data_IF_127285729663
#
_entry.id   IF_127285729663
#
_cell.length_a   1.000
_cell.length_b   1.000
_cell.length_c   1.000
_cell.angle_alpha   90.00
_cell.angle_beta   90.00
_cell.angle_gamma   90.00
#
_symmetry.space_group_name_H-M   'P 1'
#
loop_
_entity.id
_entity.type
_entity.pdbx_description
1 polymer ?
#
# COMPACT_ATOMS: atom_id res chain seq x y z
N UNK A 1 -10.84 -9.73 17.49
CA UNK A 1 -11.06 -9.33 19.00
C UNK A 1 -12.48 -9.90 19.54
N UNK A 2 -13.59 -9.14 18.73
CA UNK A 2 -15.02 -9.12 19.52
C UNK A 2 -15.45 -11.19 20.11
N UNK A 3 -15.10 -11.83 20.04
CA UNK A 3 -15.02 -12.97 20.19
C UNK A 3 -13.64 -13.60 21.05
N UNK A 4 -13.90 -14.44 21.75
CA UNK A 4 -12.92 -15.24 22.74
C UNK A 4 -12.24 -16.52 21.64
N UNK A 5 -12.75 -16.43 20.11
CA UNK A 5 -12.95 -17.70 19.06
C UNK A 5 -11.15 -17.13 18.58
N UNK A 6 -10.64 -18.60 18.72
CA UNK A 6 -9.03 -18.30 18.15
C UNK A 6 -9.23 -18.78 16.51
N UNK A 7 -8.71 -17.72 15.69
CA UNK A 7 -8.73 -17.96 14.24
C UNK A 7 -7.17 -18.03 14.52
N UNK A 8 -7.49 -19.08 12.75
CA UNK A 8 -6.47 -19.48 12.25
C UNK A 8 -6.00 -19.17 10.92
N UNK A 9 -4.89 -19.50 10.54
CA UNK A 9 -4.63 -18.96 8.37
C UNK A 9 -3.68 -20.16 7.93
N UNK A 10 -4.24 -20.58 7.13
CA UNK A 10 -3.66 -21.61 6.48
C UNK A 10 -3.62 -21.33 5.03
N UNK A 11 -2.57 -22.09 4.39
CA UNK A 11 -1.89 -22.25 2.93
C UNK A 11 -2.69 -23.18 2.46
N UNK A 12 -3.30 -22.89 1.41
CA UNK A 12 -3.89 -24.01 0.52
C UNK A 12 -3.13 -23.92 -0.75
N UNK A 13 -2.78 -25.46 -1.59
CA UNK A 13 -1.62 -26.32 -2.65
C UNK A 13 -1.64 -24.59 -4.13
N UNK A 14 -2.90 -24.91 -4.41
CA UNK A 14 -3.17 -24.01 -5.85
C UNK A 14 -4.08 -23.07 -5.64
N UNK A 15 -4.63 -22.60 -4.46
CA UNK A 15 -5.57 -21.78 -4.45
C UNK A 15 -6.06 -22.32 -3.40
N UNK A 16 -7.49 -21.78 -2.61
CA UNK A 16 -7.54 -22.14 -1.41
C UNK A 16 -6.43 -22.37 0.36
N UNK A 17 -6.30 -20.84 0.18
CA UNK A 17 -6.11 -20.38 1.66
C UNK A 17 -7.37 -19.80 2.04
N UNK A 18 -6.87 -19.97 3.58
CA UNK A 18 -8.20 -20.36 4.40
C UNK A 18 -7.88 -19.47 5.32
N UNK A 19 -8.95 -18.85 6.25
CA UNK A 19 -8.77 -18.34 7.47
C UNK A 19 -10.17 -19.00 8.49
N UNK A 20 -10.00 -19.94 9.01
CA UNK A 20 -11.08 -20.43 10.64
C UNK A 20 -11.29 -20.21 11.56
N UNK A 21 -12.07 -20.51 12.07
CA UNK A 21 -12.16 -20.32 13.59
C UNK A 21 -12.50 -21.90 14.41
N UNK A 22 -11.10 -21.85 15.18
CA UNK A 22 -11.04 -23.35 15.50
C UNK A 22 -11.62 -23.59 16.34
N UNK A 23 -12.67 -24.35 16.70
CA UNK A 23 -12.92 -25.17 17.76
C UNK A 23 -12.49 -26.76 17.68
N UNK A 24 -12.87 -27.09 19.23
CA UNK A 24 -12.19 -28.16 19.76
C UNK A 24 -12.92 -29.96 19.23
N UNK A 25 -11.90 -30.58 18.99
CA UNK A 25 -11.99 -31.64 17.71
C UNK A 25 -13.10 -31.52 16.81
N UNK A 26 -13.29 -30.58 15.86
CA UNK A 26 -13.64 -30.16 14.58
C UNK A 26 -12.74 -30.68 13.70
N UNK A 27 -13.15 -31.13 12.21
CA UNK A 27 -12.03 -31.25 10.97
C UNK A 27 -12.63 -30.45 10.47
N UNK A 28 -11.55 -29.88 10.07
CA UNK A 28 -11.39 -28.89 8.68
C UNK A 28 -11.53 -28.88 7.07
N UNK A 29 -11.33 -30.42 6.76
CA UNK A 29 -11.21 -31.26 5.35
C UNK A 29 -10.19 -31.22 5.21
N UNK A 30 -9.40 -30.98 5.05
CA UNK A 30 -8.28 -31.69 4.65
C UNK A 30 -7.40 -32.66 4.93
N UNK A 31 -7.12 -33.56 3.94
CA UNK A 31 -6.97 -33.32 2.47
C UNK A 31 -7.93 -33.45 1.54
N UNK A 32 -9.09 -33.77 1.93
CA UNK A 32 -10.35 -34.26 1.53
C UNK A 32 -11.24 -33.34 0.70
N UNK A 33 -10.76 -32.24 1.13
CA UNK A 33 -11.49 -30.51 1.31
C UNK A 33 -10.92 -29.95 0.54
N UNK A 34 -9.52 -30.40 -0.30
CA UNK A 34 -8.45 -29.13 -0.54
C UNK A 34 -9.13 -28.34 -1.36
N UNK A 35 -9.93 -27.45 -1.74
CA UNK A 35 -10.27 -26.11 -2.69
C UNK A 35 -9.42 -25.72 -3.88
N UNK A 36 -9.43 -27.02 -4.59
CA UNK A 36 -7.77 -26.56 -5.76
C UNK A 36 -9.11 -26.69 -6.80
N UNK A 37 -8.68 -25.30 -7.53
CA UNK A 37 -9.10 -25.22 -9.16
C UNK A 37 -8.72 -26.52 -9.59
N UNK A 38 -9.20 -27.49 -10.15
CA UNK A 38 -8.57 -28.48 -11.29
C UNK A 38 -8.52 -27.83 -12.32
N UNK A 39 -7.09 -27.45 -12.56
CA UNK A 39 -6.67 -26.61 -13.76
C UNK A 39 -5.14 -26.95 -13.75
N UNK A 40 -4.91 -28.34 -14.64
CA UNK A 40 -3.61 -28.88 -14.72
C UNK A 40 -3.26 -30.00 -14.89
N UNK A 41 -3.05 -30.56 -15.96
CA UNK A 41 -2.73 -31.56 -16.82
C UNK A 41 -2.61 -33.16 -15.65
N UNK A 42 -3.37 -34.14 -15.66
CA UNK A 42 -3.06 -35.25 -14.69
C UNK A 42 -1.85 -35.76 -15.03
N UNK A 43 -0.58 -35.28 -14.72
CA UNK A 43 0.35 -36.10 -14.97
C UNK A 43 0.47 -37.03 -14.24
N UNK A 44 0.63 -38.60 -14.19
CA UNK A 44 0.77 -39.78 -13.54
C UNK A 44 0.89 -40.06 -12.13
N UNK A 45 0.55 -39.34 -10.97
CA UNK A 45 1.07 -39.28 -9.57
C UNK A 45 0.29 -38.27 -8.51
N UNK A 46 -0.16 -37.68 -9.21
CA UNK A 46 -1.38 -36.67 -8.60
C UNK A 46 -2.42 -37.20 -7.90
N UNK A 47 -2.58 -37.25 -6.49
CA UNK A 47 -3.51 -37.91 -5.93
C UNK A 47 -5.02 -37.31 -5.86
N UNK A 48 -5.70 -37.90 -6.34
CA UNK A 48 -6.68 -36.91 -6.98
C UNK A 48 -7.70 -36.33 -5.58
N UNK A 49 -7.89 -35.31 -5.32
CA UNK A 49 -8.64 -34.24 -4.35
C UNK A 49 -10.14 -34.47 -4.76
N UNK A 50 -10.54 -34.78 -3.91
CA UNK A 50 -12.09 -34.48 -3.82
C UNK A 50 -13.00 -33.94 -4.83
N UNK A 51 -13.75 -34.31 -5.82
CA UNK A 51 -14.03 -33.02 -6.76
C UNK A 51 -15.78 -32.38 -6.00
N UNK A 52 -15.64 -32.97 -4.72
CA UNK A 52 -16.76 -32.26 -3.70
C UNK A 52 -16.39 -30.83 -3.22
N UNK A 53 -16.56 -29.60 -3.70
CA UNK A 53 -16.56 -28.77 -2.59
C UNK A 53 -16.65 -28.56 -1.23
N UNK A 54 -17.29 -29.53 -0.60
CA UNK A 54 -17.37 -29.93 0.53
C UNK A 54 -17.22 -31.13 1.15
N UNK A 55 -16.28 -31.43 2.57
CA UNK A 55 -16.49 -32.77 2.80
C UNK A 55 -17.85 -32.90 3.62
N UNK A 56 -18.77 -34.08 3.89
CA UNK A 56 -19.57 -34.09 4.76
C UNK A 56 -18.56 -33.89 6.27
N UNK A 57 -19.32 -33.28 7.50
CA UNK A 57 -18.85 -32.91 8.82
C UNK A 57 -17.63 -32.21 9.14
N UNK A 58 -17.14 -31.59 7.96
CA UNK A 58 -16.00 -31.04 7.60
C UNK A 58 -16.79 -29.04 8.08
N UNK A 59 -16.08 -28.31 9.16
CA UNK A 59 -16.39 -26.72 8.99
C UNK A 59 -15.81 -25.81 7.90
N UNK A 60 -16.59 -24.97 7.79
CA UNK A 60 -16.13 -24.57 6.81
C UNK A 60 -15.45 -23.27 7.32
N UNK A 61 -14.56 -22.65 6.46
CA UNK A 61 -13.78 -21.23 6.87
C UNK A 61 -14.64 -20.78 6.46
N UNK A 62 -14.44 -19.17 7.50
CA UNK A 62 -14.84 -18.08 7.57
C UNK A 62 -14.60 -17.20 6.05
N UNK A 63 -13.45 -17.33 5.80
CA UNK A 63 -12.40 -16.63 4.77
C UNK A 63 -11.87 -17.61 3.91
N UNK A 64 -12.04 -17.64 2.72
CA UNK A 64 -11.16 -18.07 1.50
C UNK A 64 -10.73 -17.60 0.26
N UNK A 65 -9.52 -17.81 -0.30
CA UNK A 65 -8.78 -17.34 -1.39
C UNK A 65 -8.63 -17.85 -2.05
N UNK A 66 -9.09 -17.99 -3.81
CA UNK A 66 -8.70 -17.95 -5.24
C UNK A 66 -8.16 -17.10 -6.23
N UNK A 67 -7.24 -17.05 -6.54
CA UNK A 67 -5.79 -17.64 -6.44
C UNK A 67 -5.06 -17.45 -5.25
N UNK A 68 -4.58 -18.37 -5.06
CA UNK A 68 -3.80 -18.26 -3.52
C UNK A 68 -2.89 -16.95 -3.06
N UNK A 69 -2.97 -16.73 -1.89
CA UNK A 69 -2.18 -15.39 -1.54
C UNK A 69 -1.40 -15.68 -0.63
N UNK A 70 -0.81 -17.07 -0.86
CA UNK A 70 0.39 -17.42 0.09
C UNK A 70 0.45 -16.68 1.63
N UNK A 71 -0.50 -16.44 2.38
CA UNK A 71 -0.76 -16.40 3.59
C UNK A 71 0.19 -16.71 4.56
N UNK A 72 0.83 -15.44 4.98
CA UNK A 72 1.85 -15.95 6.36
C UNK A 72 1.42 -15.20 7.75
N UNK A 73 0.35 -14.37 8.18
CA UNK A 73 0.08 -13.93 9.40
C UNK A 73 -1.00 -13.31 9.33
N UNK A 74 -1.81 -12.88 10.25
CA UNK A 74 -3.21 -12.56 10.19
C UNK A 74 -2.96 -12.13 11.95
N UNK A 75 -3.77 -10.36 11.78
CA UNK A 75 -3.87 -9.66 13.22
C UNK A 75 -5.08 -8.94 12.82
N UNK A 76 -5.71 -9.02 14.40
CA UNK A 76 -7.16 -8.18 14.34
C UNK A 76 -6.64 -6.86 14.72
N UNK A 77 -7.17 -5.31 14.48
CA UNK A 77 -6.65 -4.43 14.71
C UNK A 77 -7.78 -4.00 16.18
N UNK A 78 -7.61 -3.75 16.90
CA UNK A 78 -8.14 -3.20 18.29
C UNK A 78 -7.89 -1.64 18.68
N UNK A 79 -6.58 -1.02 18.28
CA UNK A 79 -5.96 0.17 18.84
C UNK A 79 -6.53 1.38 18.33
N UNK A 80 -6.32 2.37 18.89
CA UNK A 80 -7.40 3.69 18.68
C UNK A 80 -6.24 4.58 17.60
N UNK A 81 -5.24 4.15 16.87
CA UNK A 81 -4.24 5.41 16.08
C UNK A 81 -5.41 5.29 14.89
N UNK A 82 -5.77 4.10 14.19
CA UNK A 82 -6.53 4.09 13.21
C UNK A 82 -7.97 3.72 13.49
N UNK A 83 -9.08 4.65 13.75
CA UNK A 83 -10.43 4.27 14.62
C UNK A 83 -10.93 3.53 13.42
N UNK A 84 -10.66 4.21 11.92
CA UNK A 84 -11.59 3.49 11.09
C UNK A 84 -11.43 1.68 10.75
N UNK A 85 -10.21 1.45 11.37
CA UNK A 85 -9.79 0.01 11.17
C UNK A 85 -9.73 -0.84 12.11
N UNK A 86 -10.78 -0.17 13.39
CA UNK A 86 -10.83 -1.01 14.67
C UNK A 86 -11.65 -2.66 14.60
N UNK A 87 -11.60 -3.45 14.99
CA UNK A 87 -11.91 -4.85 14.32
C UNK A 87 -11.93 -5.29 13.21
N UNK A 88 -11.25 -4.58 11.92
CA UNK A 88 -11.25 -5.44 10.88
C UNK A 88 -9.43 -6.43 11.17
N UNK A 89 -9.87 -7.14 9.88
CA UNK A 89 -8.68 -8.21 10.07
C UNK A 89 -7.67 -7.99 9.24
N UNK A 90 -6.45 -7.99 9.09
CA UNK A 90 -5.54 -7.76 8.55
C UNK A 90 -4.72 -9.25 8.09
N UNK A 91 -4.58 -9.35 6.59
CA UNK A 91 -3.79 -10.95 6.51
C UNK A 91 -2.62 -10.53 5.52
N UNK A 92 -1.25 -11.08 6.05
CA UNK A 92 -0.11 -10.78 5.32
C UNK A 92 -0.16 -11.66 3.74
N UNK A 93 0.22 -11.16 2.76
CA UNK A 93 0.24 -12.04 1.45
C UNK A 93 1.40 -11.63 0.89
N UNK A 94 2.27 -12.90 1.17
CA UNK A 94 3.59 -12.77 0.64
C UNK A 94 3.32 -13.14 -1.11
N UNK A 95 2.60 -13.61 -1.53
CA UNK A 95 2.71 -13.28 -3.52
C UNK A 95 1.60 -13.97 -3.65
N UNK A 96 0.69 -13.58 -4.73
CA UNK A 96 -0.63 -13.56 -5.13
C UNK A 96 -0.87 -14.60 -6.11
N UNK A 97 -1.20 -15.51 -6.28
CA UNK A 97 -1.10 -16.52 -7.55
C UNK A 97 0.22 -17.14 -8.37
N UNK A 98 1.20 -17.40 -7.72
CA UNK A 98 2.46 -17.27 -7.98
C UNK A 98 3.13 -16.32 -8.59
N UNK A 99 2.56 -15.38 -8.36
CA UNK A 99 3.10 -13.48 -9.77
C UNK A 99 4.16 -13.22 -8.22
N UNK A 100 5.71 -12.97 -8.50
CA UNK A 100 6.33 -12.66 -7.79
C UNK A 100 5.73 -10.94 -7.77
N UNK A 101 5.95 -10.00 -6.70
CA UNK A 101 5.59 -8.73 -6.69
C UNK A 101 4.29 -8.53 -6.46
N UNK A 102 3.59 -8.92 -6.35
CA UNK A 102 2.23 -9.32 -5.77
C UNK A 102 1.59 -9.24 -4.50
N UNK A 103 2.67 -9.70 -3.68
CA UNK A 103 2.64 -9.20 -1.81
C UNK A 103 1.72 -8.24 -1.50
N UNK A 104 1.12 -7.95 -0.48
CA UNK A 104 0.14 -7.17 -0.21
C UNK A 104 -0.15 -6.87 1.34
N UNK A 105 -0.59 -6.22 1.84
CA UNK A 105 -1.33 -6.47 3.01
C UNK A 105 -2.85 -6.37 3.36
N UNK A 106 -3.74 -7.58 3.28
CA UNK A 106 -5.06 -7.49 2.80
C UNK A 106 -5.78 -6.93 3.99
N UNK A 107 -6.31 -5.77 4.03
CA UNK A 107 -7.62 -5.96 4.75
C UNK A 107 -8.92 -6.05 4.62
N UNK A 108 -9.42 -6.86 5.86
CA UNK A 108 -10.76 -7.25 5.94
C UNK A 108 -11.95 -6.90 6.75
N UNK A 109 -12.91 -6.55 6.07
CA UNK A 109 -14.04 -5.51 7.19
C UNK A 109 -14.94 -6.48 7.16
N UNK A 110 -15.35 -7.05 8.59
CA UNK A 110 -16.74 -7.35 8.96
C UNK A 110 -17.82 -6.85 9.22
N UNK A 111 -18.81 -7.00 8.89
CA UNK A 111 -20.52 -6.89 9.19
C UNK A 111 -21.30 -7.89 10.20
N UNK A 112 -22.51 -7.70 10.23
CA UNK A 112 -23.49 -8.48 11.15
C UNK A 112 -23.25 -9.96 10.12
N UNK A 113 -23.38 -10.06 9.12
CA UNK A 113 -23.66 -11.33 8.46
C UNK A 113 -22.27 -11.75 7.69
N UNK A 114 -21.22 -10.91 8.37
CA UNK A 114 -19.86 -11.83 7.90
C UNK A 114 -18.82 -10.59 6.95
N UNK A 115 -17.99 -11.51 6.36
CA UNK A 115 -17.21 -10.49 5.59
C UNK A 115 -18.22 -9.39 4.61
N UNK A 116 -17.98 -8.23 5.10
CA UNK A 116 -18.21 -6.95 4.27
C UNK A 116 -17.59 -6.60 2.72
N UNK A 117 -16.30 -6.73 2.96
CA UNK A 117 -15.28 -6.18 2.15
C UNK A 117 -13.64 -6.38 2.09
N UNK A 118 -13.26 -6.71 1.26
CA UNK A 118 -11.43 -6.61 1.28
C UNK A 118 -11.14 -5.82 0.42
N UNK A 119 -9.85 -5.41 0.68
CA UNK A 119 -9.09 -4.13 0.50
C UNK A 119 -7.51 -4.75 0.45
N UNK A 120 -6.64 -4.92 -1.26
CA UNK A 120 -5.09 -4.81 -0.84
C UNK A 120 -4.60 -3.18 -0.84
N UNK A 121 -4.05 -3.59 0.46
CA UNK A 121 -2.85 -2.35 0.84
C UNK A 121 -1.56 -2.43 0.50
N UNK A 122 -0.81 -1.10 0.01
CA UNK A 122 0.72 -1.57 -0.38
C UNK A 122 1.39 -2.27 -1.58
N UNK A 123 0.25 -2.29 -1.87
CA UNK A 123 0.64 -3.18 -3.80
C UNK A 123 2.16 -2.60 -4.11
N UNK A 124 1.86 -0.97 -3.99
CA UNK A 124 2.90 -0.54 -4.96
C UNK A 124 4.46 -0.71 -3.86
N UNK A 125 4.50 -1.47 -3.20
CA UNK A 125 5.33 -1.84 -2.81
C UNK A 125 6.32 -3.05 -3.03
N UNK A 126 5.71 -3.69 -4.08
CA UNK A 126 5.98 -4.81 -4.92
C UNK A 126 7.22 -5.88 -4.46
N UNK A 127 7.01 -6.07 -2.58
CA UNK A 127 7.45 -6.90 -2.08
C UNK A 127 6.24 -7.85 -1.24
N UNK A 128 6.74 -9.01 -0.87
CA UNK A 128 6.03 -10.01 -0.45
C UNK A 128 5.89 -9.16 1.16
N UNK A 129 4.67 -9.46 1.96
CA UNK A 129 4.50 -9.15 3.52
C UNK A 129 4.51 -10.80 4.60
N UNK A 130 5.75 -10.61 4.92
CA UNK A 130 5.70 -12.29 5.51
C UNK A 130 4.99 -11.83 7.46
N UNK A 131 4.86 -10.34 7.95
CA UNK A 131 4.55 -10.72 9.29
C UNK A 131 3.85 -9.31 9.80
N UNK A 132 2.33 -9.11 10.10
CA UNK A 132 2.13 -8.10 10.25
C UNK A 132 1.28 -8.05 11.82
N UNK A 133 1.67 -7.01 12.93
CA UNK A 133 1.29 -7.01 13.97
C UNK A 133 1.39 -6.08 14.68
N UNK A 134 0.38 -5.37 15.69
CA UNK A 134 0.52 -4.76 16.38
C UNK A 134 1.16 -4.33 17.70
N UNK A 135 1.81 -2.59 17.24
CA UNK A 135 2.34 -2.28 18.37
C UNK A 135 1.85 -2.08 19.43
N UNK A 136 2.57 -2.03 20.85
CA UNK A 136 2.03 -1.53 22.08
C UNK A 136 1.62 -0.01 22.20
N UNK A 137 1.80 0.49 20.53
CA UNK A 137 1.64 2.36 20.68
C UNK A 137 1.04 2.12 19.50
N UNK A 138 -0.19 0.88 19.16
CA UNK A 138 -1.20 1.05 18.50
C UNK A 138 -1.32 1.42 16.87
N UNK A 139 -0.08 1.44 16.57
CA UNK A 139 0.62 1.01 15.47
C UNK A 139 0.81 -0.32 14.68
N UNK A 140 0.68 -0.30 13.10
CA UNK A 140 0.80 -1.59 12.77
C UNK A 140 2.13 -1.53 12.10
N UNK A 141 3.08 -2.61 12.62
CA UNK A 141 4.06 -3.08 11.89
C UNK A 141 4.05 -4.47 11.27
N UNK A 142 5.22 -4.43 10.02
CA UNK A 142 4.91 -4.87 8.87
C UNK A 142 6.34 -5.61 8.75
N UNK A 143 6.51 -6.61 8.57
CA UNK A 143 8.15 -7.39 7.78
C UNK A 143 7.59 -7.59 6.17
N UNK A 144 8.54 -7.39 5.77
CA UNK A 144 8.64 -8.01 4.06
C UNK A 144 9.51 -9.20 4.26
N UNK A 145 8.94 -9.73 3.41
CA UNK A 145 9.33 -10.96 2.99
C UNK A 145 10.20 -11.15 1.66
N UNK A 146 11.64 -10.70 1.53
CA UNK A 146 12.50 -10.75 0.65
C UNK A 146 13.81 -11.09 1.04
N UNK A 147 15.13 -10.58 0.55
CA UNK A 147 16.48 -10.89 0.67
C UNK A 147 16.91 -9.31 1.74
N UNK A 148 16.41 -7.80 1.10
CA UNK A 148 16.34 -7.13 1.33
C UNK A 148 15.34 -6.17 2.57
N UNK A 149 14.71 -7.55 3.38
CA UNK A 149 13.95 -7.14 4.67
C UNK A 149 13.64 -6.45 5.13
N UNK A 150 12.61 -5.23 5.05
CA UNK A 150 12.30 -4.08 6.17
C UNK A 150 11.45 -4.27 7.06
N UNK A 151 11.38 -3.73 7.75
CA UNK A 151 10.32 -3.34 9.09
C UNK A 151 9.84 -2.18 8.61
N UNK A 152 8.81 -2.20 8.02
CA UNK A 152 7.37 -0.92 8.16
C UNK A 152 6.88 -0.51 9.18
N UNK A 153 6.35 0.77 9.69
CA UNK A 153 5.65 1.18 10.49
C UNK A 153 4.59 2.17 9.46
N UNK A 154 3.28 1.39 9.63
CA UNK A 154 2.15 2.24 9.32
C UNK A 154 1.61 2.91 10.40
N UNK A 155 1.64 4.65 9.63
CA UNK A 155 1.05 5.73 10.88
C UNK A 155 -0.19 6.10 9.83
N UNK A 156 -1.36 6.87 10.60
CA UNK A 156 -2.30 7.62 10.15
C UNK A 156 -1.65 9.02 9.86
N UNK A 157 -1.76 9.50 8.63
CA UNK A 157 -1.20 10.66 8.26
C UNK A 157 -1.48 11.66 9.08
N UNK A 158 -2.61 11.95 10.09
CA UNK A 158 -2.79 13.12 10.70
C UNK A 158 -1.65 13.54 11.60
N UNK A 159 -0.79 12.04 12.04
CA UNK A 159 0.33 12.59 12.90
C UNK A 159 1.50 12.80 11.96
N UNK A 160 1.77 12.53 10.82
CA UNK A 160 3.20 12.82 10.14
C UNK A 160 2.72 14.23 9.99
N UNK A 161 1.45 14.62 10.14
CA UNK A 161 1.38 16.23 9.66
C UNK A 161 1.75 17.10 10.39
N UNK A 162 1.52 16.47 12.44
CA UNK A 162 1.96 17.19 13.35
C UNK A 162 3.55 16.90 13.40
N UNK A 163 4.51 16.23 12.55
CA UNK A 163 5.97 16.73 13.21
C UNK A 163 6.38 17.17 11.66
N UNK A 164 5.39 17.16 10.57
CA UNK A 164 5.65 17.24 8.83
C UNK A 164 5.42 19.03 8.88
N UNK A 165 4.29 19.09 9.98
CA UNK A 165 3.95 20.95 10.38
C UNK A 165 5.15 21.46 10.71
N UNK A 166 6.35 20.71 10.95
CA UNK A 166 7.48 21.56 11.52
C UNK A 166 8.49 21.56 10.11
N UNK A 167 7.82 21.18 8.71
CA UNK A 167 8.34 20.81 7.51
C UNK A 167 7.92 21.24 6.68
N UNK A 168 6.60 21.78 6.91
CA UNK A 168 5.92 22.81 5.53
C UNK A 168 5.11 21.61 4.60
N UNK A 169 5.10 21.13 4.36
CA UNK A 169 4.42 20.09 3.43
C UNK A 169 2.38 19.80 4.06
N UNK A 170 1.73 20.36 3.70
CA UNK A 170 0.48 19.66 3.67
C UNK A 170 0.31 18.23 3.42
N UNK A 171 -0.37 17.49 3.72
CA UNK A 171 -0.94 15.70 3.39
C UNK A 171 -1.89 16.00 2.08
N UNK A 172 -2.54 16.48 1.61
CA UNK A 172 -3.16 16.82 -0.14
C UNK A 172 -1.90 17.14 -1.04
N UNK A 173 -0.98 17.43 -0.48
CA UNK A 173 0.36 18.05 -1.26
C UNK A 173 0.74 16.82 -1.56
N UNK A 174 1.68 16.01 -0.62
CA UNK A 174 1.96 14.49 -1.44
C UNK A 174 1.04 13.26 -1.42
N UNK A 175 -0.24 13.41 -1.30
CA UNK A 175 -1.63 12.21 -1.91
C UNK A 175 -1.08 12.71 -3.62
N UNK A 176 -1.45 14.34 -3.65
CA UNK A 176 -1.68 14.80 -4.79
C UNK A 176 -0.51 14.47 -6.06
N UNK A 177 0.80 14.00 -5.55
CA UNK A 177 1.92 14.02 -6.04
C UNK A 177 1.84 12.86 -6.59
N UNK A 178 1.62 11.45 -5.37
CA UNK A 178 1.33 10.35 -5.85
C UNK A 178 0.31 10.05 -6.71
N UNK A 179 -0.86 10.59 -6.89
CA UNK A 179 -1.77 10.94 -7.62
C UNK A 179 -1.51 11.46 -8.99
N UNK A 180 -0.71 12.36 -9.39
CA UNK A 180 -0.02 13.06 -10.50
C UNK A 180 0.91 12.52 -11.47
N UNK A 181 0.90 12.57 -12.65
CA UNK A 181 1.47 12.33 -13.63
C UNK A 181 2.79 12.91 -13.88
N UNK A 182 3.48 13.60 -13.06
CA UNK A 182 4.76 14.63 -12.86
C UNK A 182 5.47 14.43 -13.20
N UNK A 183 6.03 13.11 -12.65
CA UNK A 183 7.05 11.88 -12.37
C UNK A 183 7.12 11.12 -13.83
N UNK A 184 6.18 11.27 -14.96
CA UNK A 184 6.77 11.05 -15.88
C UNK A 184 7.57 11.74 -16.75
N UNK A 185 7.98 13.03 -16.70
CA UNK A 185 8.19 14.37 -17.45
C UNK A 185 9.39 14.65 -16.72
N UNK A 186 9.16 14.90 -14.98
CA UNK A 186 9.77 15.47 -14.58
C UNK A 186 10.85 14.10 -13.32
N UNK A 187 11.81 14.19 -12.64
CA UNK A 187 12.71 13.95 -11.54
C UNK A 187 13.36 14.88 -10.50
N UNK A 188 13.32 14.62 -9.68
CA UNK A 188 13.90 15.21 -8.33
C UNK A 188 15.22 15.93 -8.96
N UNK A 189 16.21 15.14 -8.89
CA UNK A 189 17.42 15.56 -9.31
C UNK A 189 17.85 15.60 -10.82
N UNK A 190 17.83 15.25 -11.75
CA UNK A 190 17.71 14.98 -13.37
C UNK A 190 16.31 15.37 -13.98
N UNK A 191 16.95 16.18 -15.36
CA UNK A 191 15.96 16.23 -16.06
C UNK A 191 15.48 15.22 -16.82
N UNK A 192 14.39 15.20 -17.35
CA UNK A 192 14.01 13.93 -18.38
C UNK A 192 13.42 14.44 -19.67
N UNK A 193 11.89 14.91 -19.74
CA UNK A 193 11.20 15.28 -20.64
C UNK A 193 11.22 16.65 -20.38
N UNK A 194 10.76 16.93 -18.97
CA UNK A 194 10.90 18.56 -18.66
C UNK A 194 12.39 18.66 -17.61
N UNK A 195 12.74 19.61 -17.10
CA UNK A 195 13.66 19.75 -16.29
C UNK A 195 13.58 19.28 -14.69
N UNK A 196 14.40 19.21 -13.90
CA UNK A 196 14.56 18.39 -12.98
C UNK A 196 13.53 19.66 -11.69
N UNK A 197 12.98 19.21 -10.49
CA UNK A 197 12.63 19.85 -9.96
C UNK A 197 13.39 20.53 -9.22
N UNK A 198 15.04 19.95 -8.63
CA UNK A 198 16.04 21.01 -8.69
C UNK A 198 16.65 22.15 -8.96
N UNK A 199 16.23 22.12 -10.89
CA UNK A 199 16.28 23.00 -11.42
C UNK A 199 15.54 23.99 -11.65
N UNK A 200 14.25 23.55 -11.36
CA UNK A 200 13.26 24.91 -11.27
C UNK A 200 13.62 25.65 -9.94
N UNK A 201 13.89 24.65 -8.58
CA UNK A 201 13.94 25.35 -7.77
C UNK A 201 15.48 27.08 -7.81
N UNK A 202 16.50 26.05 -8.23
CA UNK A 202 17.29 26.72 -8.77
C UNK A 202 17.12 28.39 -9.37
N UNK A 203 16.09 27.77 -10.35
CA UNK A 203 16.09 29.02 -11.69
C UNK A 203 14.85 29.70 -10.72
N UNK A 204 14.05 29.45 -10.31
CA UNK A 204 13.20 30.64 -9.61
C UNK A 204 13.62 30.99 -8.55
N UNK A 205 12.98 32.42 -7.14
CA UNK A 205 13.30 32.37 -5.84
C UNK A 205 12.02 32.00 -5.57
N UNK A 206 11.84 31.62 -4.25
CA UNK A 206 11.06 31.83 -3.56
C UNK A 206 9.78 32.52 -3.11
N UNK A 207 8.74 33.65 -4.13
CA UNK A 207 8.38 34.74 -3.71
C UNK A 207 6.44 34.29 -4.74
N UNK A 208 5.41 35.29 -4.09
CA UNK A 208 4.50 34.93 -4.45
C UNK A 208 4.32 34.97 -6.14
N UNK A 209 5.23 36.06 -6.59
CA UNK A 209 5.12 35.68 -8.16
C UNK A 209 5.78 34.88 -9.42
N UNK A 210 6.28 34.08 -8.48
CA UNK A 210 7.13 32.84 -9.12
C UNK A 210 6.59 31.50 -8.51
N UNK A 211 5.69 32.00 -7.76
CA UNK A 211 4.65 30.75 -7.45
C UNK A 211 3.61 30.87 -8.45
N UNK A 212 2.76 31.72 -8.19
CA UNK A 212 2.04 32.12 -9.29
C UNK A 212 2.06 31.62 -10.60
N UNK A 213 3.42 32.42 -11.15
CA UNK A 213 3.90 32.01 -12.80
C UNK A 213 3.85 30.23 -12.91
N UNK A 214 4.66 29.58 -11.82
CA UNK A 214 4.51 28.03 -11.77
C UNK A 214 3.71 27.53 -11.77
N UNK A 215 2.31 28.03 -10.82
CA UNK A 215 1.01 27.16 -10.29
C UNK A 215 0.29 27.49 -12.35
N UNK A 216 0.12 28.65 -12.65
CA UNK A 216 -0.10 28.95 -13.97
C UNK A 216 0.45 28.33 -15.13
N UNK A 217 2.01 27.75 -15.50
CA UNK A 217 2.16 26.83 -16.20
C UNK A 217 1.56 25.29 -15.48
N UNK A 218 1.57 25.30 -14.55
CA UNK A 218 0.90 23.76 -14.32
C UNK A 218 -0.01 23.25 -14.86
N UNK A 219 -1.32 24.62 -15.04
CA UNK A 219 -2.65 24.43 -15.23
C UNK A 219 -2.89 24.36 -16.67
N UNK A 220 -2.34 25.49 -17.42
CA UNK A 220 -2.49 25.61 -18.72
C UNK A 220 -1.13 25.42 -19.54
N UNK A 221 0.15 24.25 -19.17
CA UNK A 221 0.86 23.98 -20.00
C UNK A 221 1.78 24.69 -20.45
N UNK A 222 3.27 25.12 -20.76
CA UNK A 222 4.25 25.73 -21.11
C UNK A 222 4.94 26.05 -22.45
N UNK A 223 5.38 26.32 -22.97
CA UNK A 223 7.31 26.28 -23.89
C UNK A 223 7.78 27.21 -23.70
N UNK A 224 8.95 26.95 -24.30
CA UNK A 224 10.12 27.52 -24.55
C UNK A 224 11.09 28.14 -23.34
N UNK A 225 10.72 27.58 -21.96
CA UNK A 225 11.57 28.29 -21.33
C UNK A 225 12.90 27.25 -20.79
N UNK A 226 12.59 25.88 -20.59
CA UNK A 226 13.32 24.99 -20.89
C UNK A 226 13.60 24.09 -21.85
N UNK A 227 13.39 24.79 -23.15
CA UNK A 227 13.33 24.05 -24.40
C UNK A 227 12.47 23.80 -25.11
N UNK A 228 12.64 22.87 -26.48
CA UNK A 228 11.58 23.21 -27.52
C UNK A 228 10.32 21.85 -27.10
N UNK A 229 10.67 21.19 -26.58
CA UNK A 229 9.32 20.12 -25.67
C UNK A 229 8.57 20.95 -24.74
N UNK A 230 6.96 21.11 -24.92
CA UNK A 230 6.17 21.77 -24.48
C UNK A 230 5.34 20.49 -23.37
N UNK A 231 5.41 21.49 -22.04
CA UNK A 231 4.88 21.02 -20.83
C UNK A 231 3.29 21.17 -21.07
N UNK A 232 2.34 19.77 -21.28
CA UNK A 232 1.13 19.31 -21.56
C UNK A 232 0.15 20.47 -20.40
N UNK A 233 -0.58 21.10 -20.59
CA UNK A 233 -1.49 21.77 -19.45
C UNK A 233 -2.09 20.40 -18.22
N UNK A 234 -2.06 20.37 -16.91
CA UNK A 234 -2.38 20.23 -15.91
C UNK A 234 -4.12 20.30 -15.48
N UNK A 235 -5.09 20.49 -16.25
CA UNK A 235 -6.35 21.63 -16.19
C UNK A 235 -6.93 20.83 -15.29
N UNK A 236 -7.05 20.00 -15.02
CA UNK A 236 -7.52 18.94 -13.86
C UNK A 236 -7.04 18.96 -12.50
N UNK A 237 -5.57 19.62 -12.25
CA UNK A 237 -5.05 19.89 -10.86
C UNK A 237 -6.02 20.83 -10.15
N UNK A 238 -6.07 20.89 -8.98
CA UNK A 238 -6.49 22.38 -8.16
C UNK A 238 -5.61 23.02 -8.14
N UNK A 239 -5.97 24.62 -7.83
CA UNK A 239 -4.95 25.37 -8.34
C UNK A 239 -4.41 25.38 -6.66
N UNK A 240 -4.91 25.20 -5.75
CA UNK A 240 -4.64 25.33 -4.16
C UNK A 240 -3.40 23.88 -4.05
N UNK A 241 -3.76 23.03 -4.89
CA UNK A 241 -2.59 21.87 -4.69
C UNK A 241 -1.78 22.46 -5.86
N UNK A 242 -1.75 22.76 -6.48
CA UNK A 242 -0.45 23.21 -7.68
C UNK A 242 0.04 23.88 -6.69
N UNK A 243 -0.45 25.23 -6.29
CA UNK A 243 0.48 26.13 -5.72
C UNK A 243 1.49 24.89 -4.10
N UNK A 244 0.43 24.33 -3.44
CA UNK A 244 1.61 23.71 -2.50
C UNK A 244 2.32 22.59 -3.31
N UNK A 245 2.35 22.25 -4.58
CA UNK A 245 3.78 21.27 -5.12
C UNK A 245 4.91 22.25 -5.44
N UNK A 246 4.15 23.65 -6.20
CA UNK A 246 5.18 24.55 -6.46
C UNK A 246 6.12 25.05 -5.24
N UNK A 247 5.69 25.20 -3.89
CA UNK A 247 6.25 25.87 -2.75
C UNK A 247 7.15 24.56 -2.28
N UNK A 248 6.56 22.93 -2.38
CA UNK A 248 7.49 22.29 -1.95
C UNK A 248 8.49 21.73 -2.84
N UNK A 249 8.61 22.47 -4.50
CA UNK A 249 9.51 22.28 -5.06
C UNK A 249 10.50 23.09 -4.84
N UNK A 250 10.06 24.90 -4.59
CA UNK A 250 11.17 25.81 -4.76
C UNK A 250 11.78 25.43 -3.41
N UNK A 251 11.02 24.95 -2.25
CA UNK A 251 11.89 24.87 -0.78
C UNK A 251 12.97 23.73 -1.42
N UNK A 252 12.88 23.12 -2.52
CA UNK A 252 14.75 22.22 -2.52
C UNK A 252 15.55 23.22 -3.11
N UNK A 253 15.62 24.34 -3.38
CA UNK A 253 16.41 25.50 -3.46
C UNK A 253 16.67 26.36 -2.35
N UNK A 254 16.36 26.04 -1.12
CA UNK A 254 16.40 26.36 0.37
C UNK A 254 17.53 26.01 1.02
N UNK A 255 18.09 26.03 1.28
CA UNK A 255 19.87 25.32 1.92
C UNK A 255 19.40 25.05 3.41
N UNK A 256 19.57 23.91 3.91
CA UNK A 256 19.26 23.98 5.33
C UNK A 256 19.79 24.76 6.65
N UNK A 257 19.36 25.99 7.08
CA UNK A 257 19.66 26.78 7.75
C UNK A 257 20.18 25.73 9.18
N UNK A 258 21.84 25.47 9.19
CA UNK A 258 22.22 24.28 9.95
C UNK A 258 23.06 24.16 10.11
N UNK A 259 24.04 23.76 8.58
CA UNK A 259 25.01 23.76 8.24
C UNK A 259 26.07 24.83 8.44
N UNK A 260 26.51 25.32 10.13
CA UNK A 260 27.74 26.14 10.28
C UNK A 260 28.75 24.93 10.48
N UNK A 261 29.86 24.84 9.26
CA UNK A 261 31.10 24.84 9.07
C UNK A 261 31.87 24.70 10.76
N UNK A 262 31.95 23.91 11.95
CA UNK A 262 33.00 23.58 12.65
C UNK A 262 34.11 22.89 12.37
N UNK A 263 35.02 23.35 12.99
CA UNK A 263 36.66 23.87 12.78
C UNK A 263 37.22 22.50 12.19
#
# INVERSE_FOLDING_TARGET
PLSDAVWELENGPQGGDEVNILQAGRNYGWPLDARRQASGNPQEGSEVFSPLPWVENSERPELAWQPSIRAASLMFYDGERFPKWQNNLFVSTTLMGSVPGTGHLQRVVFNENGEARREMLLRELQQGIRMVAQGPDDLIYLLTDSADAALLRLEPVNELSSSMQEEGLELNTLAAFAASDCAACHRTASALAGPSYTAIAERYADNEENRAVLVERIIQGGSGVWGEVPMTPHAALDTAIALSMVESILALGAAPEGSAAGP
#
